data_IF_839265099970
#
_entry.id   IF_839265099970
#
_cell.length_a   1.000
_cell.length_b   1.000
_cell.length_c   1.000
_cell.angle_alpha   90.00
_cell.angle_beta   90.00
_cell.angle_gamma   90.00
#
_symmetry.space_group_name_H-M   'P 1'
#
loop_
_entity.id
_entity.type
_entity.pdbx_description
1 polymer ?
#
# COMPACT_ATOMS: atom_id res chain seq x y z
N UNK A 1 16.67 5.85 6.59
CA UNK A 1 16.23 4.14 6.55
C UNK A 1 14.99 3.66 6.30
N UNK A 2 13.90 4.37 6.44
CA UNK A 2 12.48 3.74 6.02
C UNK A 2 12.39 3.09 4.90
N UNK A 3 13.56 3.51 3.56
CA UNK A 3 13.34 3.01 2.11
C UNK A 3 13.81 1.40 2.92
N UNK A 4 14.94 0.90 3.56
CA UNK A 4 15.31 -0.43 3.85
C UNK A 4 14.52 -1.10 4.20
N UNK A 5 14.13 -0.79 5.26
CA UNK A 5 13.01 -1.13 6.07
C UNK A 5 11.89 -1.83 5.68
N UNK A 6 11.52 -0.97 4.47
CA UNK A 6 10.22 -0.97 3.28
C UNK A 6 10.36 -2.19 2.57
N UNK A 7 11.91 -1.80 2.17
CA UNK A 7 12.34 -3.13 1.09
C UNK A 7 12.32 -4.75 1.51
N UNK A 8 13.10 -4.21 2.91
CA UNK A 8 13.16 -5.31 3.44
C UNK A 8 11.39 -6.92 3.79
N UNK A 9 10.47 -5.94 4.74
CA UNK A 9 9.49 -6.02 5.12
C UNK A 9 8.38 -6.56 3.86
N UNK A 10 8.78 -5.66 2.67
CA UNK A 10 7.92 -5.99 1.38
C UNK A 10 8.48 -7.02 0.93
N UNK A 11 9.22 -7.54 0.91
CA UNK A 11 9.80 -8.77 0.44
C UNK A 11 9.70 -10.18 1.03
N UNK A 12 9.22 -9.61 2.63
CA UNK A 12 9.45 -10.64 3.25
C UNK A 12 7.61 -11.52 3.35
N UNK A 13 8.21 -12.90 3.79
CA UNK A 13 7.09 -13.45 3.81
C UNK A 13 7.03 -15.23 4.53
N UNK A 14 6.15 -15.60 4.29
CA UNK A 14 5.65 -17.11 5.53
C UNK A 14 6.35 -18.62 4.64
N UNK A 15 7.60 -19.49 5.19
CA UNK A 15 7.50 -20.33 4.58
C UNK A 15 6.47 -21.25 4.16
N UNK A 16 5.84 -22.20 3.32
CA UNK A 16 4.61 -22.75 2.93
C UNK A 16 5.16 -23.82 4.00
N UNK A 17 5.88 -24.72 4.94
CA UNK A 17 6.17 -25.49 5.44
C UNK A 17 6.20 -25.18 6.98
N UNK A 18 5.75 -23.64 7.38
CA UNK A 18 5.71 -23.33 8.60
C UNK A 18 4.70 -23.73 9.96
N UNK A 19 5.61 -24.44 10.59
CA UNK A 19 4.80 -24.92 11.92
C UNK A 19 3.96 -24.16 12.87
N UNK A 20 4.55 -22.43 12.69
CA UNK A 20 3.52 -21.69 13.96
C UNK A 20 2.29 -21.54 13.68
N UNK A 21 1.28 -21.57 14.35
CA UNK A 21 -0.33 -21.18 14.01
C UNK A 21 -0.24 -19.90 13.57
N UNK A 22 -0.93 -19.64 12.56
CA UNK A 22 -1.29 -18.52 12.00
C UNK A 22 -1.90 -17.27 12.86
N UNK A 23 -2.34 -17.64 14.68
CA UNK A 23 -2.67 -16.62 15.36
C UNK A 23 -1.10 -15.91 16.20
N UNK A 24 0.02 -16.98 15.98
CA UNK A 24 1.39 -16.61 16.66
C UNK A 24 2.21 -16.49 15.23
N UNK A 25 2.27 -16.62 14.42
CA UNK A 25 3.30 -16.06 13.35
C UNK A 25 3.66 -14.62 13.04
N UNK A 26 2.84 -13.59 13.24
CA UNK A 26 3.52 -11.97 13.48
C UNK A 26 4.66 -11.85 14.74
N UNK A 27 3.96 -12.27 16.62
CA UNK A 27 4.41 -12.17 17.65
C UNK A 27 5.95 -13.04 17.18
N UNK A 28 5.92 -14.16 16.62
CA UNK A 28 7.14 -15.07 16.51
C UNK A 28 7.85 -14.95 15.58
N UNK A 29 7.58 -14.09 14.21
CA UNK A 29 8.39 -14.22 13.30
C UNK A 29 7.91 -13.35 12.21
N UNK A 30 7.14 -11.93 13.10
CA UNK A 30 7.48 -10.89 12.27
C UNK A 30 6.58 -10.84 10.91
N UNK A 31 7.00 -10.23 9.97
CA UNK A 31 6.51 -10.14 8.70
C UNK A 31 6.60 -11.38 7.75
N UNK A 32 7.70 -12.41 8.43
CA UNK A 32 8.24 -13.58 7.34
C UNK A 32 9.76 -13.40 7.09
N UNK A 33 9.75 -14.33 6.40
CA UNK A 33 11.58 -14.15 6.00
C UNK A 33 11.88 -13.23 4.78
N UNK A 34 12.87 -12.44 4.49
CA UNK A 34 12.98 -11.34 3.43
C UNK A 34 13.52 -12.10 2.29
N UNK A 35 13.21 -11.70 0.85
CA UNK A 35 13.93 -12.61 0.16
C UNK A 35 15.27 -12.08 0.06
N UNK A 36 15.98 -12.90 -0.93
CA UNK A 36 17.47 -12.40 -1.38
C UNK A 36 18.03 -11.00 -1.98
N UNK A 37 18.52 -10.38 -1.74
CA UNK A 37 19.00 -9.02 -2.28
C UNK A 37 18.37 -8.43 -3.74
N UNK A 38 19.08 -10.02 -4.43
CA UNK A 38 18.79 -10.09 -6.01
C UNK A 38 17.25 -9.48 -6.27
N UNK A 39 16.15 -10.41 -5.84
CA UNK A 39 15.08 -9.98 -5.55
C UNK A 39 14.32 -9.49 -4.80
N UNK A 40 15.08 -8.57 -4.27
CA UNK A 40 14.43 -6.96 -3.51
C UNK A 40 14.15 -5.96 -4.42
N UNK A 41 15.82 -6.20 -5.37
CA UNK A 41 15.77 -4.81 -5.87
C UNK A 41 15.31 -4.93 -7.35
N UNK A 42 15.25 -6.41 -8.36
CA UNK A 42 14.54 -6.69 -9.54
C UNK A 42 13.36 -7.22 -9.76
N UNK A 43 12.61 -6.68 -10.34
CA UNK A 43 11.14 -7.09 -10.64
C UNK A 43 11.08 -8.31 -11.60
N UNK A 44 10.41 -8.80 -11.41
CA UNK A 44 10.00 -10.20 -12.91
C UNK A 44 9.04 -9.09 -14.28
N UNK A 45 8.81 -9.71 -15.47
CA UNK A 45 8.47 -9.06 -16.39
C UNK A 45 6.61 -8.49 -16.25
N UNK A 46 6.44 -9.41 -15.22
CA UNK A 46 5.21 -10.08 -14.81
C UNK A 46 4.65 -9.05 -13.85
N UNK A 47 5.38 -8.24 -12.96
CA UNK A 47 5.12 -7.26 -11.54
C UNK A 47 5.87 -6.00 -12.22
N UNK A 48 5.17 -5.38 -11.29
CA UNK A 48 5.70 -3.74 -11.03
C UNK A 48 5.84 -3.35 -9.64
N UNK A 49 6.96 -3.06 -9.10
CA UNK A 49 6.89 -2.27 -8.02
C UNK A 49 7.58 -1.15 -7.92
N UNK A 50 6.25 0.32 -7.49
CA UNK A 50 6.40 1.64 -6.99
C UNK A 50 6.97 2.01 -5.43
N UNK A 51 7.84 2.78 -5.53
CA UNK A 51 8.44 3.33 -4.57
C UNK A 51 7.88 4.62 -4.38
N UNK A 52 7.09 4.85 -3.41
CA UNK A 52 6.67 6.33 -3.02
C UNK A 52 7.66 6.78 -1.41
N UNK A 53 8.11 7.69 -1.63
CA UNK A 53 8.98 8.86 -0.78
C UNK A 53 8.96 9.76 -0.46
N UNK A 54 8.70 10.42 0.79
CA UNK A 54 8.48 12.02 0.73
C UNK A 54 8.09 11.96 2.70
N UNK A 55 7.68 13.42 3.06
CA UNK A 55 7.87 13.92 4.29
C UNK A 55 6.34 14.92 3.93
N UNK A 56 5.36 13.85 4.84
CA UNK A 56 3.70 14.61 4.16
C UNK A 56 3.79 15.29 5.81
N UNK A 57 3.30 16.80 5.35
CA UNK A 57 3.12 17.53 6.47
C UNK A 57 1.52 17.81 6.64
N UNK A 58 1.32 17.82 8.14
CA UNK A 58 -0.06 17.95 8.68
C UNK A 58 -0.80 18.76 8.24
N UNK A 59 -1.50 18.34 7.61
CA UNK A 59 -2.74 19.36 6.25
C UNK A 59 -2.77 18.88 5.15
N UNK A 60 -1.56 18.42 4.39
CA UNK A 60 -1.62 17.61 3.38
C UNK A 60 -1.94 16.38 3.32
N UNK A 61 -1.79 16.13 1.77
CA UNK A 61 -2.63 14.84 1.54
C UNK A 61 -1.86 14.86 -0.01
N UNK A 62 -1.80 13.37 -0.02
CA UNK A 62 -1.48 12.15 -1.32
C UNK A 62 -2.63 11.83 -2.10
N UNK A 63 -3.31 12.43 -3.30
CA UNK A 63 -4.94 11.94 -3.54
C UNK A 63 -4.69 11.64 -5.00
N UNK A 64 -3.68 10.70 -5.11
CA UNK A 64 -3.92 10.32 -6.99
C UNK A 64 -5.19 9.88 -7.33
N UNK A 65 -5.64 10.79 -7.62
CA UNK A 65 -7.08 10.18 -8.60
C UNK A 65 -7.29 9.42 -9.68
N UNK A 66 -6.22 9.44 -10.27
CA UNK A 66 -6.02 8.81 -11.77
C UNK A 66 -4.31 7.29 -11.67
N UNK A 67 -4.37 6.51 -10.15
CA UNK A 67 -3.47 6.09 -10.14
C UNK A 67 -3.55 4.17 -11.83
N UNK A 68 -2.65 4.79 -12.25
CA UNK A 68 -2.18 3.81 -13.51
C UNK A 68 -2.38 2.90 -13.46
N UNK A 69 -3.43 2.28 -12.56
CA UNK A 69 -3.48 0.43 -12.83
C UNK A 69 -3.35 -0.34 -14.81
N UNK A 70 -2.38 -1.40 -14.41
CA UNK A 70 -2.55 -1.47 -15.86
C UNK A 70 -3.69 -2.48 -16.50
N UNK A 71 -4.20 -2.14 -17.78
CA UNK A 71 -5.08 -2.68 -18.65
C UNK A 71 -5.20 -3.63 -19.08
N UNK A 72 -4.16 -4.18 -18.99
CA UNK A 72 -3.23 -5.84 -19.37
C UNK A 72 -3.86 -7.10 -18.55
N UNK A 73 -4.03 -6.26 -17.08
CA UNK A 73 -4.99 -7.28 -15.90
C UNK A 73 -6.42 -7.33 -16.23
N UNK A 74 -7.06 -6.37 -16.81
CA UNK A 74 -8.59 -6.84 -17.35
C UNK A 74 -8.44 -8.43 -18.07
N UNK A 75 -9.01 -9.52 -17.63
CA UNK A 75 -9.54 -10.52 -17.80
C UNK A 75 -11.13 -10.39 -17.80
N UNK A 76 -11.89 -11.00 -18.89
CA UNK A 76 -13.13 -10.94 -19.05
C UNK A 76 -14.10 -9.79 -18.91
N UNK A 77 -13.53 -8.43 -18.98
CA UNK A 77 -14.10 -6.91 -18.56
C UNK A 77 -14.13 -7.05 -17.20
N UNK A 78 -12.87 -7.87 -16.61
CA UNK A 78 -12.61 -7.25 -14.98
C UNK A 78 -11.30 -6.86 -15.16
N UNK A 79 -10.84 -6.10 -14.43
CA UNK A 79 -9.91 -6.11 -13.16
C UNK A 79 -9.06 -7.57 -12.55
N UNK A 80 -8.00 -7.69 -12.82
CA UNK A 80 -7.42 -8.96 -12.40
C UNK A 80 -5.90 -8.95 -11.18
N UNK A 81 -5.22 -10.02 -11.09
CA UNK A 81 -3.93 -9.28 -10.42
C UNK A 81 -3.90 -9.54 -8.56
N UNK A 82 -2.74 -9.33 -8.31
CA UNK A 82 -2.65 -9.77 -6.82
C UNK A 82 -1.97 -8.16 -6.80
N UNK A 83 -2.29 -7.91 -5.98
CA UNK A 83 -1.74 -6.52 -5.05
C UNK A 83 -1.19 -6.30 -3.64
N UNK A 84 -0.01 -5.80 -3.80
CA UNK A 84 1.03 -5.97 -2.46
C UNK A 84 1.39 -4.42 -2.25
N UNK A 85 1.25 -3.57 -1.01
CA UNK A 85 1.37 -2.77 -0.61
C UNK A 85 1.75 -2.29 0.91
N UNK A 86 3.27 -1.65 1.50
CA UNK A 86 3.83 -1.69 2.26
C UNK A 86 4.36 -0.52 2.97
N UNK A 87 3.32 0.09 3.76
CA UNK A 87 3.72 1.53 4.57
C UNK A 87 4.81 1.71 5.70
N UNK A 88 5.42 2.09 5.50
CA UNK A 88 6.46 2.19 6.57
C UNK A 88 6.62 3.75 6.64
N UNK A 89 6.05 4.21 8.16
CA UNK A 89 6.50 5.44 8.67
C UNK A 89 7.33 5.59 9.77
N UNK A 90 7.71 7.23 9.98
CA UNK A 90 8.50 6.98 11.51
C UNK A 90 7.48 7.79 12.37
N UNK A 91 6.65 7.00 13.28
CA UNK A 91 5.52 7.49 14.32
C UNK A 91 6.04 8.76 15.11
N UNK A 92 5.16 9.71 15.42
CA UNK A 92 5.74 10.26 17.02
C UNK A 92 5.41 9.95 17.46
N UNK A 93 5.99 9.97 18.66
CA UNK A 93 6.29 8.85 20.16
C UNK A 93 6.16 9.93 21.26
N UNK A 94 5.59 9.88 22.09
CA UNK A 94 5.43 10.32 23.43
C UNK A 94 5.42 9.68 24.30
N UNK A 95 6.37 9.72 25.64
CA UNK A 95 6.35 8.47 26.82
C UNK A 95 5.23 8.78 27.79
N UNK A 96 4.90 9.95 27.87
CA UNK A 96 4.07 10.69 28.34
C UNK A 96 2.66 10.34 28.79
N UNK A 97 2.28 9.79 27.20
CA UNK A 97 1.00 9.64 26.92
C UNK A 97 1.01 8.01 27.55
N UNK A 98 1.43 6.88 28.09
CA UNK A 98 0.92 5.79 28.37
C UNK A 98 0.53 5.08 27.12
N UNK A 99 -0.78 4.85 27.51
CA UNK A 99 -1.96 4.36 26.13
C UNK A 99 -1.48 4.63 24.89
N UNK A 100 -1.42 6.01 24.86
CA UNK A 100 -1.88 6.59 23.54
C UNK A 100 -0.13 7.35 22.73
N UNK A 101 0.91 6.18 23.33
CA UNK A 101 2.25 6.63 23.12
C UNK A 101 2.63 7.24 21.41
N UNK A 102 1.85 6.78 20.81
CA UNK A 102 1.63 6.57 19.40
C UNK A 102 1.01 7.78 19.01
N UNK A 103 1.61 8.80 19.03
CA UNK A 103 0.96 10.30 18.47
C UNK A 103 0.99 10.72 17.10
N UNK A 104 1.52 10.04 16.09
CA UNK A 104 1.05 10.44 14.98
C UNK A 104 0.82 8.57 14.45
N UNK A 105 -0.28 8.83 13.42
CA UNK A 105 -0.56 7.51 12.35
C UNK A 105 -0.34 8.22 10.67
N UNK A 106 -0.32 7.25 9.74
CA UNK A 106 -0.50 7.66 8.58
C UNK A 106 -1.60 6.63 7.59
N UNK A 107 -2.59 7.01 7.12
CA UNK A 107 -3.55 5.95 6.73
C UNK A 107 -3.46 6.13 5.12
N UNK A 108 -3.92 5.14 4.54
CA UNK A 108 -3.42 4.49 3.12
C UNK A 108 -4.26 4.19 2.80
N UNK A 109 -4.82 4.11 1.70
CA UNK A 109 -6.39 3.55 0.78
C UNK A 109 -5.64 3.53 -0.41
N UNK A 110 -6.36 2.17 -1.20
CA UNK A 110 -5.90 2.05 -2.65
C UNK A 110 -7.34 1.09 -2.72
N UNK A 111 -7.63 1.83 -3.85
CA UNK A 111 -8.98 0.87 -4.37
C UNK A 111 -9.37 1.44 -5.93
N UNK A 112 -10.98 1.28 -5.97
CA UNK A 112 -11.21 1.80 -7.46
C UNK A 112 -12.63 2.83 -7.21
N UNK A 113 -13.23 3.35 -8.00
CA UNK A 113 -14.15 4.33 -8.00
C UNK A 113 -14.79 4.52 -9.59
N UNK A 114 -16.33 5.30 -9.69
CA UNK A 114 -16.71 4.96 -11.07
C UNK A 114 -16.55 6.22 -11.54
N UNK A 115 -16.90 7.79 -10.85
CA UNK A 115 -16.56 8.76 -11.73
C UNK A 115 -15.91 9.58 -10.81
N UNK A 116 -15.34 10.79 -11.84
CA UNK A 116 -14.68 11.94 -10.74
C UNK A 116 -16.34 13.00 -11.02
N UNK A 117 -16.20 13.65 -9.45
CA UNK A 117 -17.72 14.57 -9.20
C UNK A 117 -17.36 15.32 -9.07
N UNK A 118 -17.76 16.81 -9.32
CA UNK A 118 -17.36 18.02 -8.74
C UNK A 118 -18.29 18.29 -6.92
N UNK A 119 -17.29 19.10 -6.68
CA UNK A 119 -17.64 18.81 -5.10
C UNK A 119 -17.88 20.41 -5.03
N UNK A 120 -18.87 21.06 -4.22
CA UNK A 120 -19.05 22.07 -3.70
C UNK A 120 -17.86 22.72 -2.66
N UNK A 121 -17.12 23.63 -3.21
CA UNK A 121 -16.01 24.00 -2.50
C UNK A 121 -16.50 25.19 -1.72
N UNK A 122 -18.00 25.72 -1.47
CA UNK A 122 -18.31 26.42 -0.82
C UNK A 122 -18.60 25.75 0.98
N UNK A 123 -18.25 24.49 0.99
CA UNK A 123 -18.74 23.27 2.36
C UNK A 123 -17.20 24.35 3.00
N UNK A 124 -17.02 24.56 4.55
CA UNK A 124 -15.89 24.70 4.84
C UNK A 124 -14.80 23.15 5.07
N UNK A 125 -15.15 22.15 5.04
CA UNK A 125 -14.62 20.74 4.76
C UNK A 125 -14.24 20.01 3.73
N UNK A 126 -14.38 20.85 2.30
CA UNK A 126 -14.82 20.83 1.00
C UNK A 126 -13.46 21.52 0.59
N UNK A 127 -12.05 21.40 0.57
CA UNK A 127 -10.96 21.74 -0.23
C UNK A 127 -10.49 21.41 -1.79
N UNK A 128 -10.63 20.14 -1.87
CA UNK A 128 -10.85 19.80 -3.00
C UNK A 128 -12.06 19.17 -3.91
N UNK A 129 -12.01 20.63 -5.22
CA UNK A 129 -12.66 20.66 -6.42
C UNK A 129 -13.52 19.26 -7.03
N UNK A 130 -12.86 18.19 -6.88
CA UNK A 130 -12.95 16.66 -7.17
C UNK A 130 -12.78 16.14 -6.25
N UNK A 131 -13.91 15.33 -6.74
CA UNK A 131 -13.97 14.14 -5.63
C UNK A 131 -14.31 12.87 -6.56
N UNK A 132 -14.34 11.76 -5.84
CA UNK A 132 -14.63 10.29 -6.15
C UNK A 132 -16.09 9.93 -5.61
N UNK A 133 -16.73 9.40 -6.83
CA UNK A 133 -18.33 8.57 -6.24
C UNK A 133 -18.26 7.03 -6.61
N UNK A 134 -18.71 6.49 -5.87
CA UNK A 134 -18.48 5.06 -5.92
C UNK A 134 -16.87 4.37 -5.28
N UNK A 135 -16.07 5.33 -4.61
CA UNK A 135 -15.12 4.87 -3.94
C UNK A 135 -14.94 3.61 -3.05
N UNK A 136 -14.11 2.63 -3.50
CA UNK A 136 -14.12 1.54 -2.84
C UNK A 136 -12.45 1.46 -2.27
N UNK A 137 -12.20 1.34 -0.70
CA UNK A 137 -10.82 1.17 -0.31
C UNK A 137 -10.79 -0.67 -0.63
N UNK A 138 -10.09 -1.11 -1.38
CA UNK A 138 -9.54 -2.53 -1.52
C UNK A 138 -9.13 -2.81 -0.57
N UNK A 139 -8.30 -2.32 0.34
CA UNK A 139 -7.65 -2.66 1.66
C UNK A 139 -8.65 -3.02 2.75
N UNK A 140 -9.58 -2.81 2.56
CA UNK A 140 -10.87 -2.98 3.77
C UNK A 140 -10.82 -4.94 3.50
N UNK A 141 -10.81 -5.68 4.55
CA UNK A 141 -11.01 -7.03 4.33
C UNK A 141 -11.98 -7.34 4.37
N UNK A 142 -13.39 -6.87 4.57
CA UNK A 142 -15.01 -7.28 4.29
C UNK A 142 -15.49 -7.34 3.30
N UNK A 143 -14.29 -7.44 1.97
CA UNK A 143 -14.82 -7.10 0.43
C UNK A 143 -14.23 -8.71 -0.35
N UNK A 144 -13.69 -9.31 0.77
CA UNK A 144 -13.26 -11.24 0.22
C UNK A 144 -14.07 -11.90 0.64
N UNK A 145 -14.12 -13.26 -0.12
CA UNK A 145 -15.01 -14.26 -0.06
C UNK A 145 -14.39 -14.86 1.56
N UNK A 146 -14.78 -15.37 2.27
CA UNK A 146 -14.22 -16.13 3.56
C UNK A 146 -13.67 -17.65 2.51
N UNK A 147 -14.57 -17.97 1.69
CA UNK A 147 -14.74 -19.22 1.16
C UNK A 147 -13.67 -19.58 -0.24
N UNK A 148 -13.84 -18.03 -0.97
CA UNK A 148 -12.82 -18.48 -1.81
C UNK A 148 -11.06 -18.32 -1.24
N UNK A 149 -10.97 -17.26 -0.50
CA UNK A 149 -9.70 -17.29 0.37
C UNK A 149 -9.70 -18.82 1.24
N UNK A 150 -10.67 -19.59 1.53
CA UNK A 150 -9.91 -20.63 2.38
C UNK A 150 -9.76 -21.71 0.74
N UNK A 151 -10.65 -21.82 -0.13
CA UNK A 151 -10.09 -22.54 -1.21
C UNK A 151 -9.09 -22.47 -2.09
N UNK A 152 -8.31 -21.58 -2.01
CA UNK A 152 -6.92 -21.17 -3.17
C UNK A 152 -5.87 -21.53 -1.78
N UNK A 153 -5.05 -22.93 -1.86
CA UNK A 153 -4.08 -22.85 -1.26
C UNK A 153 -2.97 -22.61 -2.50
N UNK A 154 -2.38 -21.55 -1.98
CA UNK A 154 -0.84 -21.01 -2.70
C UNK A 154 -0.13 -20.47 -1.77
N UNK A 155 1.07 -20.00 -2.36
CA UNK A 155 2.23 -19.08 -1.61
C UNK A 155 1.35 -17.81 -1.45
N UNK A 156 1.01 -17.07 -2.36
CA UNK A 156 0.46 -15.47 -1.81
C UNK A 156 -0.41 -15.67 -0.61
N UNK A 157 -1.45 -16.67 -0.83
CA UNK A 157 -2.42 -16.61 0.33
C UNK A 157 -1.62 -17.22 1.61
N UNK A 158 -0.84 -18.10 1.50
CA UNK A 158 0.01 -17.98 3.16
C UNK A 158 0.83 -16.63 3.61
N UNK A 159 1.40 -16.47 2.26
CA UNK A 159 1.98 -15.44 3.08
C UNK A 159 1.93 -14.13 3.21
N UNK A 160 0.63 -13.96 2.92
CA UNK A 160 0.51 -12.39 3.20
C UNK A 160 -1.10 -11.85 3.79
N UNK A 161 -1.79 -13.00 3.55
CA UNK A 161 -3.60 -12.77 4.29
C UNK A 161 -3.12 -12.19 5.81
N UNK A 162 -2.58 -12.54 6.52
CA UNK A 162 -2.37 -12.16 7.70
C UNK A 162 -1.83 -10.32 8.32
N UNK A 163 -1.38 -10.26 6.99
CA UNK A 163 -0.60 -8.64 7.70
C UNK A 163 -1.87 -8.20 7.28
N UNK A 164 -2.73 -8.27 6.59
CA UNK A 164 -4.29 -6.81 6.57
C UNK A 164 -4.95 -7.12 7.91
N UNK A 165 -4.61 -8.01 8.74
CA UNK A 165 -5.39 -8.50 10.00
C UNK A 165 -5.03 -7.80 10.90
N UNK A 166 -4.45 -6.28 11.39
CA UNK A 166 -3.39 -6.20 12.25
C UNK A 166 -4.36 -4.60 12.23
N UNK A 167 -5.50 -4.44 12.55
CA UNK A 167 -6.70 -3.48 12.37
C UNK A 167 -6.51 -2.31 13.53
N UNK A 168 -5.35 -2.83 14.70
CA UNK A 168 -4.91 -1.06 14.97
C UNK A 168 -4.77 -0.01 14.72
N UNK A 169 -4.74 0.98 14.87
CA UNK A 169 -5.00 2.44 14.09
C UNK A 169 -3.70 2.90 13.97
N UNK A 170 -3.18 2.40 15.09
CA UNK A 170 -1.39 3.50 15.27
C UNK A 170 -0.40 2.19 15.16
N UNK A 171 0.32 1.77 14.21
CA UNK A 171 1.67 0.51 13.75
C UNK A 171 2.18 1.20 12.85
N UNK A 172 3.74 1.17 13.02
CA UNK A 172 4.61 1.90 11.83
C UNK A 172 4.35 1.78 10.80
N UNK A 173 4.47 -0.21 10.69
CA UNK A 173 4.61 -0.56 9.47
C UNK A 173 3.02 -0.96 9.36
N UNK A 174 2.14 -1.06 7.96
CA UNK A 174 0.99 -1.43 7.14
C UNK A 174 1.42 -2.29 6.17
N UNK A 175 0.94 -3.57 6.29
CA UNK A 175 1.29 -4.57 4.83
C UNK A 175 0.12 -4.66 4.25
N UNK A 176 0.03 -4.92 3.30
CA UNK A 176 -1.26 -5.07 2.82
C UNK A 176 -1.60 -6.09 1.37
N UNK A 177 -2.15 -7.54 1.15
CA UNK A 177 -1.48 -7.97 -0.12
C UNK A 177 -3.27 -8.44 -0.10
N UNK A 178 -3.58 -8.24 -1.62
CA UNK A 178 -5.04 -8.80 -1.99
C UNK A 178 -4.75 -9.21 -3.38
N UNK A 179 -5.88 -10.86 -3.13
CA UNK A 179 -5.71 -10.69 -4.38
C UNK A 179 -6.95 -10.73 -5.37
N UNK A 180 -7.49 -9.88 -6.16
CA UNK A 180 -8.53 -9.35 -7.06
C UNK A 180 -9.60 -10.47 -7.04
N UNK A 181 -9.09 -11.75 -7.58
CA UNK A 181 -10.42 -12.71 -7.54
C UNK A 181 -10.73 -13.59 -6.49
N UNK A 182 -10.25 -12.83 -5.07
CA UNK A 182 -11.15 -13.65 -3.85
C UNK A 182 -12.08 -12.30 -3.55
N UNK A 183 -12.40 -11.49 -4.36
CA UNK A 183 -13.60 -10.66 -4.00
C UNK A 183 -14.95 -11.59 -4.43
N UNK A 184 -15.54 -11.21 -3.32
CA UNK A 184 -17.42 -11.85 -3.56
C UNK A 184 -17.41 -11.26 -4.53
N UNK A 185 -18.15 -12.13 -5.63
CA UNK A 185 -19.08 -12.35 -6.89
C UNK A 185 -19.45 -10.70 -7.55
N UNK A 186 -20.34 -10.01 -6.06
CA UNK A 186 -20.61 -8.57 -6.19
C UNK A 186 -19.92 -7.82 -6.14
N UNK A 187 -19.07 -7.91 -5.52
CA UNK A 187 -17.96 -6.89 -4.72
C UNK A 187 -17.17 -6.75 -6.20
N UNK A 188 -17.26 -7.64 -6.96
CA UNK A 188 -15.77 -8.14 -8.28
C UNK A 188 -17.13 -6.92 -9.25
N UNK A 189 -18.17 -7.46 -9.30
CA UNK A 189 -18.96 -6.48 -10.56
C UNK A 189 -19.28 -5.28 -9.91
N UNK A 190 -19.19 -5.03 -8.77
CA UNK A 190 -19.39 -3.86 -7.95
C UNK A 190 -18.01 -2.85 -8.37
N UNK A 191 -16.77 -3.13 -8.45
CA UNK A 191 -15.79 -2.63 -8.04
C UNK A 191 -14.63 -3.13 -9.07
N UNK A 192 -14.59 -3.66 -9.66
CA UNK A 192 -13.26 -4.37 -10.61
C UNK A 192 -14.10 -4.44 -12.18
N UNK A 193 -14.78 -3.80 -12.42
CA UNK A 193 -15.39 -4.17 -14.12
C UNK A 193 -14.34 -2.98 -14.68
N UNK A 194 -14.02 -2.96 -16.30
CA UNK A 194 -13.62 -2.57 -16.81
C UNK A 194 -12.91 -0.80 -17.06
N UNK A 195 -14.16 0.01 -16.53
CA UNK A 195 -14.74 1.28 -16.58
C UNK A 195 -14.42 1.89 -14.86
N UNK A 196 -14.08 1.03 -14.08
CA UNK A 196 -13.74 1.53 -12.77
C UNK A 196 -12.15 2.39 -13.16
N UNK A 197 -12.02 3.17 -12.43
CA UNK A 197 -10.84 4.26 -11.86
C UNK A 197 -10.18 3.85 -11.12
N UNK A 198 -8.92 4.00 -10.86
CA UNK A 198 -7.67 3.62 -9.61
C UNK A 198 -7.62 4.78 -9.31
N UNK A 199 -7.38 4.22 -7.68
CA UNK A 199 -6.72 5.66 -6.79
C UNK A 199 -5.94 5.05 -5.86
N UNK A 200 -5.19 6.06 -5.51
CA UNK A 200 -4.08 6.15 -3.97
C UNK A 200 -3.94 7.06 -3.33
N UNK A 201 -4.19 7.12 -2.06
CA UNK A 201 -4.99 8.02 -0.89
C UNK A 201 -4.04 7.94 0.57
N UNK A 202 -3.03 8.92 0.96
CA UNK A 202 -2.36 9.06 1.95
C UNK A 202 -2.63 10.37 2.85
N UNK A 203 -2.56 10.10 4.39
CA UNK A 203 -2.98 11.09 4.84
C UNK A 203 -2.44 10.86 6.40
N UNK A 204 -1.55 11.97 6.87
CA UNK A 204 -1.26 11.84 8.29
C UNK A 204 -2.51 12.05 9.21
N UNK A 205 -2.62 11.73 10.69
CA UNK A 205 -3.49 12.04 10.98
C UNK A 205 -2.28 11.67 12.61
N UNK A 206 -2.63 12.43 13.16
CA UNK A 206 -1.94 12.97 14.79
C UNK A 206 -3.28 13.15 15.68
N UNK A 207 -2.45 12.79 17.34
CA UNK A 207 -3.69 13.20 18.63
C UNK A 207 -3.29 14.16 18.67
N UNK A 208 -4.73 14.24 19.73
CA UNK A 208 -4.90 15.80 19.87
C UNK A 208 -4.01 16.60 21.01
N UNK A 209 -3.10 15.57 21.34
CA UNK A 209 -1.86 15.94 22.26
C UNK A 209 -0.92 16.94 21.84
N UNK A 210 0.05 15.78 20.90
CA UNK A 210 1.02 16.35 19.81
C UNK A 210 0.33 17.96 18.95
N UNK A 211 -0.98 17.62 18.62
CA UNK A 211 -1.35 18.77 18.21
C UNK A 211 -1.06 20.12 18.58
N UNK A 212 -1.72 19.84 19.93
CA UNK A 212 -1.64 21.35 21.49
C UNK A 212 0.11 22.14 21.45
N UNK A 213 0.98 20.33 21.46
CA UNK A 213 2.27 20.75 21.86
C UNK A 213 2.85 21.55 20.56
N UNK A 214 2.35 21.21 19.32
CA UNK A 214 2.99 21.72 18.21
C UNK A 214 2.34 23.25 18.10
N UNK A 215 1.48 23.41 18.32
CA UNK A 215 0.63 24.69 18.13
C UNK A 215 1.70 25.85 19.09
N UNK A 216 1.70 24.70 20.44
CA UNK A 216 2.35 26.11 21.23
C UNK A 216 3.68 25.99 21.18
N UNK A 217 4.28 25.47 21.04
CA UNK A 217 6.00 25.03 20.20
C UNK A 217 6.31 25.53 18.94
N UNK A 218 4.95 26.20 18.29
CA UNK A 218 5.31 26.67 16.60
C UNK A 218 5.62 25.69 15.63
N UNK A 219 5.97 24.57 16.10
CA UNK A 219 6.28 23.80 14.95
C UNK A 219 5.44 23.17 13.87
N UNK A 220 6.00 22.87 12.82
CA UNK A 220 4.83 22.04 11.94
C UNK A 220 5.30 20.26 12.11
N UNK A 221 4.21 19.79 12.44
CA UNK A 221 3.93 18.28 12.63
C UNK A 221 3.98 17.85 10.76
N UNK A 222 4.96 16.86 11.09
CA UNK A 222 5.31 15.99 9.38
C UNK A 222 5.11 14.72 9.68
N UNK A 223 5.37 13.66 8.46
CA UNK A 223 5.37 12.44 8.73
C UNK A 223 6.12 11.92 7.90
N UNK A 224 7.63 11.25 7.87
CA UNK A 224 8.18 10.36 6.71
C UNK A 224 7.71 9.29 6.51
N UNK A 225 7.73 9.05 5.38
CA UNK A 225 7.34 7.50 5.02
C UNK A 225 7.90 6.92 3.95
N UNK A 226 7.82 6.26 3.58
CA UNK A 226 7.84 4.81 2.45
C UNK A 226 6.75 4.09 2.37
N UNK A 227 6.25 4.37 1.03
CA UNK A 227 5.27 3.49 0.70
C UNK A 227 5.78 2.28 -0.72
N UNK A 228 5.96 1.10 -0.60
CA UNK A 228 6.37 0.31 -1.77
C UNK A 228 4.47 -0.60 -2.06
N UNK A 229 4.63 -0.38 -3.28
CA UNK A 229 3.42 -0.75 -3.81
C UNK A 229 3.45 -2.04 -5.28
N UNK A 230 3.41 -3.08 -5.02
CA UNK A 230 3.56 -3.98 -6.52
C UNK A 230 2.26 -4.74 -6.78
N UNK A 231 1.98 -4.16 -8.27
CA UNK A 231 1.31 -4.80 -8.91
C UNK A 231 1.69 -6.14 -9.97
N UNK A 232 0.57 -7.24 -9.78
CA UNK A 232 1.57 -8.70 -10.33
C UNK A 232 0.17 -9.57 -10.94
N UNK A 233 0.69 -9.80 -12.20
CA UNK A 233 0.05 -10.93 -12.87
C UNK A 233 0.55 -12.34 -12.15
N UNK A 234 -0.44 -12.63 -11.20
CA UNK A 234 -0.37 -14.37 -10.59
C UNK A 234 -0.06 -15.51 -12.08
N UNK A 235 -0.96 -14.96 -12.94
CA UNK A 235 -0.59 -16.04 -14.11
C UNK A 235 0.72 -15.89 -14.78
N UNK A 236 1.58 -15.26 -14.70
CA UNK A 236 2.71 -14.71 -15.66
C UNK A 236 2.42 -14.95 -17.15
N UNK A 237 1.39 -14.07 -17.56
CA UNK A 237 1.23 -13.78 -18.94
C UNK A 237 1.54 -12.56 -19.27
N UNK A 238 1.15 -11.60 -18.83
CA UNK A 238 1.13 -10.04 -19.40
C UNK A 238 2.25 -9.21 -18.56
N UNK A 239 3.37 -8.83 -19.56
CA UNK A 239 3.80 -7.63 -19.22
C UNK A 239 3.84 -6.51 -18.39
N UNK A 240 3.44 -6.67 -17.30
CA UNK A 240 2.74 -5.70 -16.15
C UNK A 240 4.04 -4.69 -15.88
N UNK A 241 4.91 -4.71 -15.83
CA UNK A 241 5.95 -3.91 -15.71
C UNK A 241 6.01 -2.64 -17.13
N UNK A 242 6.30 -3.31 -18.44
CA UNK A 242 5.96 -2.51 -19.33
C UNK A 242 4.91 -1.44 -19.82
N UNK A 243 3.56 -1.82 -18.90
CA UNK A 243 2.67 -1.01 -19.05
C UNK A 243 2.54 -0.32 -17.91
N UNK A 244 3.02 -0.38 -16.76
CA UNK A 244 2.58 0.40 -15.42
C UNK A 244 3.97 1.68 -15.98
N UNK A 245 4.89 1.27 -16.57
CA UNK A 245 5.76 2.56 -16.83
C UNK A 245 4.81 3.01 -17.82
N UNK A 246 4.62 2.93 -19.28
CA UNK A 246 3.79 3.44 -19.75
C UNK A 246 3.13 4.82 -19.29
N UNK A 247 2.15 3.87 -19.00
CA UNK A 247 0.85 4.67 -18.04
C UNK A 247 1.26 5.58 -16.89
N UNK A 248 2.51 5.29 -16.39
CA UNK A 248 3.13 6.86 -15.86
C UNK A 248 3.80 7.80 -16.55
N UNK A 249 4.11 7.21 -17.58
CA UNK A 249 4.61 8.64 -18.68
C UNK A 249 3.52 8.86 -19.01
N UNK A 250 2.59 8.74 -19.99
CA UNK A 250 0.88 8.79 -20.48
C UNK A 250 0.49 10.24 -19.17
N UNK A 251 0.17 9.37 -17.90
CA UNK A 251 -0.02 10.52 -16.48
C UNK A 251 0.40 11.25 -16.13
N UNK A 252 2.08 11.26 -16.59
CA UNK A 252 3.32 12.43 -16.44
C UNK A 252 3.24 12.52 -14.88
N UNK A 253 3.60 11.32 -14.20
CA UNK A 253 4.33 10.90 -13.06
C UNK A 253 5.65 11.68 -13.33
N UNK A 254 6.15 11.84 -11.99
CA UNK A 254 7.65 12.03 -11.82
C UNK A 254 8.14 10.67 -11.69
N UNK A 255 9.13 9.41 -12.26
CA UNK A 255 9.24 7.97 -11.92
C UNK A 255 10.75 8.08 -12.19
N UNK A 256 11.56 7.13 -11.44
CA UNK A 256 13.17 6.99 -11.85
C UNK A 256 13.28 5.33 -11.68
N UNK A 257 14.27 4.91 -12.28
CA UNK A 257 14.32 3.21 -11.91
C UNK A 257 15.36 3.42 -10.51
N UNK A 258 15.51 2.26 -9.57
CA UNK A 258 16.43 2.25 -8.59
C UNK A 258 18.05 2.28 -9.42
N UNK A 259 18.49 3.15 -9.10
CA UNK A 259 20.32 3.20 -9.27
C UNK A 259 20.96 1.92 -8.20
N UNK A 260 20.99 1.16 -8.90
CA UNK A 260 22.46 0.34 -7.75
C UNK A 260 23.82 0.86 -8.12
N UNK A 261 24.49 1.62 -7.48
CA UNK A 261 25.79 1.51 -7.03
C UNK A 261 26.67 0.50 -5.90
N UNK A 262 27.71 0.26 -7.10
CA UNK A 262 27.95 -0.93 -5.99
C UNK A 262 30.08 -0.28 -5.92
N UNK A 263 29.62 -0.18 -4.97
CA UNK A 263 31.53 0.70 -4.26
C UNK A 263 32.33 -0.40 -3.44
N UNK A 264 33.07 -0.96 -4.14
CA UNK A 264 33.82 -2.24 -3.88
C UNK A 264 34.82 -1.75 -3.05
N UNK A 265 35.22 -1.55 -1.78
CA UNK A 265 36.65 -0.64 -0.41
C UNK A 265 37.46 -2.28 -0.74
N UNK A 266 38.37 -1.92 -1.94
CA UNK A 266 39.32 -3.46 -1.40
C UNK A 266 40.22 -3.14 -0.26
N UNK A 267 40.24 -3.17 0.80
CA UNK A 267 41.67 -2.73 1.95
C UNK A 267 42.67 -3.64 1.75
N UNK A 268 43.98 -2.15 1.48
CA UNK A 268 44.86 -2.43 0.69
C UNK A 268 45.83 -3.22 1.65
#
# INVERSE_FOLDING_TARGET
PLLLKALIIHSASYPEDMSVPITERTKQVGFGIPKSVPEIIYNSPYEATLILRDNLAKGDKIDIMEFPMPDCLIRDGFYTGQIIATLVYDPILDPSQGIEYCQSNLDVKFGSYDAKVERDTTKRHILNPVGRQGAQNLFLGNLFSKTKMKSKTGDFALRERLQIQYNDKYYPVKKYAIDLSELTDKKRLDYLTMDKKWFLFLQGVYRSHIEKIAQLESFQLSQEFCLILTIRDPLQKEKVYDEVSQKLDEYNFWHSNIKVSTDVNIPL
#
